data_IF_390315073107
#
_entry.id   IF_390315073107
#
_cell.length_a   1.000
_cell.length_b   1.000
_cell.length_c   1.000
_cell.angle_alpha   90.00
_cell.angle_beta   90.00
_cell.angle_gamma   90.00
#
_symmetry.space_group_name_H-M   'P 1'
#
loop_
_entity.id
_entity.type
_entity.pdbx_description
1 polymer ?
#
# COMPACT_ATOMS: atom_id res chain seq x y z
N UNK A 1 -0.51 6.30 -18.35
CA UNK A 1 0.89 5.70 -19.22
C UNK A 1 1.64 4.67 -18.34
N UNK A 2 2.24 3.56 -18.44
CA UNK A 2 2.76 2.94 -18.06
C UNK A 2 4.34 3.25 -17.52
N UNK A 3 4.63 3.43 -16.16
CA UNK A 3 6.20 4.12 -15.63
C UNK A 3 6.95 2.84 -16.41
N UNK A 4 8.19 4.00 -16.91
CA UNK A 4 9.27 2.35 -16.73
C UNK A 4 10.00 2.17 -15.85
N UNK A 5 9.38 2.38 -14.08
CA UNK A 5 9.90 1.54 -13.09
C UNK A 5 8.74 0.74 -12.44
N UNK A 6 8.02 0.50 -13.22
CA UNK A 6 7.05 -0.42 -13.12
C UNK A 6 7.48 -1.64 -12.99
N UNK A 7 7.39 -2.84 -11.40
CA UNK A 7 7.91 -4.11 -11.91
C UNK A 7 6.39 -4.81 -11.23
N UNK A 8 5.72 -5.41 -12.91
CA UNK A 8 4.65 -6.47 -12.45
C UNK A 8 4.72 -8.06 -12.25
N UNK A 9 3.98 -8.40 -11.54
CA UNK A 9 4.41 -9.98 -10.92
C UNK A 9 2.60 -10.51 -11.67
N UNK A 10 2.75 -11.41 -12.19
CA UNK A 10 1.49 -12.09 -12.70
C UNK A 10 1.25 -13.52 -12.30
N UNK A 11 0.09 -13.76 -11.86
CA UNK A 11 0.19 -15.46 -11.58
C UNK A 11 -1.46 -15.56 -11.65
N UNK A 12 -1.84 -17.15 -11.23
CA UNK A 12 -2.84 -17.66 -11.20
C UNK A 12 -4.00 -16.87 -10.67
N UNK A 13 -3.71 -16.23 -9.59
CA UNK A 13 -4.64 -15.21 -8.69
C UNK A 13 -4.79 -13.73 -9.26
N UNK A 14 -4.19 -13.46 -10.26
CA UNK A 14 -4.26 -12.18 -11.39
C UNK A 14 -2.83 -11.46 -11.40
N UNK A 15 -2.79 -10.31 -10.64
CA UNK A 15 -1.77 -8.79 -11.19
C UNK A 15 -1.84 -8.26 -10.16
N UNK A 16 -0.36 -7.89 -9.43
CA UNK A 16 -0.04 -6.65 -8.83
C UNK A 16 1.08 -6.12 -9.23
N UNK A 17 1.10 -4.91 -9.53
CA UNK A 17 2.71 -4.23 -10.13
C UNK A 17 2.59 -2.99 -8.83
N UNK A 18 4.29 -2.99 -8.45
CA UNK A 18 4.98 -1.69 -7.54
C UNK A 18 5.49 -0.64 -8.50
N UNK A 19 5.01 0.77 -8.37
CA UNK A 19 5.39 1.87 -9.36
C UNK A 19 6.17 2.31 -8.13
N UNK A 20 7.39 2.66 -8.62
CA UNK A 20 8.08 3.60 -7.44
C UNK A 20 8.16 5.07 -8.26
N UNK A 21 7.23 5.63 -8.58
CA UNK A 21 7.25 7.55 -9.05
C UNK A 21 7.89 8.49 -8.05
N UNK A 22 7.93 9.27 -8.81
CA UNK A 22 8.52 10.79 -7.47
C UNK A 22 8.06 11.40 -6.96
N UNK A 23 6.04 11.30 -7.30
CA UNK A 23 5.36 12.28 -7.53
C UNK A 23 4.66 11.44 -6.78
N UNK A 24 4.41 10.45 -6.13
CA UNK A 24 3.55 9.94 -5.37
C UNK A 24 3.05 10.23 -4.05
N UNK A 25 4.26 11.42 -3.44
CA UNK A 25 4.41 12.23 -2.20
C UNK A 25 3.12 13.22 -2.32
N UNK A 26 2.82 13.60 -3.64
CA UNK A 26 2.26 14.47 -4.04
C UNK A 26 0.55 14.25 -3.63
N UNK A 27 0.47 13.08 -4.46
CA UNK A 27 -0.95 12.72 -3.73
C UNK A 27 -1.57 12.32 -2.11
N UNK A 28 -0.58 12.87 -1.26
CA UNK A 28 -0.99 12.54 -0.19
C UNK A 28 -1.66 13.96 0.11
N UNK A 29 -2.08 14.09 1.48
CA UNK A 29 -2.81 15.49 1.81
C UNK A 29 -1.35 16.06 2.45
N UNK A 30 -1.40 17.23 3.38
CA UNK A 30 -0.59 17.96 4.10
C UNK A 30 -0.37 17.63 5.29
N UNK A 31 -1.46 17.32 5.95
CA UNK A 31 -2.05 16.39 7.33
C UNK A 31 -1.38 14.35 7.56
N UNK A 32 -1.71 14.29 5.67
CA UNK A 32 -1.20 12.86 6.23
C UNK A 32 0.34 12.92 5.92
N UNK A 33 0.56 13.29 4.93
CA UNK A 33 2.49 13.93 5.23
C UNK A 33 2.82 13.97 6.59
N UNK A 34 2.22 14.79 7.16
CA UNK A 34 2.67 15.58 8.59
C UNK A 34 2.32 14.08 9.47
N UNK A 35 1.26 12.92 9.37
CA UNK A 35 1.31 11.61 10.26
C UNK A 35 2.16 11.05 9.77
N UNK A 36 2.67 10.94 8.50
CA UNK A 36 3.86 9.97 7.79
C UNK A 36 4.89 10.09 8.29
N UNK A 37 5.30 11.35 8.51
CA UNK A 37 6.63 12.25 8.72
C UNK A 37 7.13 11.55 10.51
N UNK A 38 5.75 11.92 11.03
CA UNK A 38 6.38 11.31 12.64
C UNK A 38 6.33 9.87 12.90
N UNK A 39 5.75 9.45 12.13
CA UNK A 39 5.96 7.60 12.37
C UNK A 39 7.61 6.89 11.37
N UNK A 40 7.86 8.10 10.05
CA UNK A 40 8.81 7.74 9.22
C UNK A 40 9.69 8.73 8.81
N UNK A 41 10.86 8.87 9.52
CA UNK A 41 11.67 9.53 9.58
C UNK A 41 11.79 10.90 7.82
N UNK A 42 12.06 9.51 7.19
CA UNK A 42 12.23 9.84 5.66
C UNK A 42 11.74 8.80 4.66
N UNK A 43 10.69 8.88 4.26
CA UNK A 43 9.87 8.01 3.86
C UNK A 43 9.99 8.02 2.43
N UNK A 44 9.96 6.62 1.63
CA UNK A 44 10.06 6.28 0.59
C UNK A 44 8.47 6.08 -0.03
N UNK A 45 7.70 6.66 -0.89
CA UNK A 45 6.35 6.08 -1.47
C UNK A 45 6.68 5.23 -2.51
N UNK A 46 5.55 4.49 -2.33
CA UNK A 46 5.28 3.40 -3.60
C UNK A 46 3.98 3.14 -3.81
N UNK A 47 3.41 3.01 -4.86
CA UNK A 47 1.93 2.88 -5.22
C UNK A 47 1.80 1.32 -5.54
N UNK A 48 1.08 0.74 -5.03
CA UNK A 48 0.78 -1.15 -5.24
C UNK A 48 -0.73 -0.76 -6.03
N UNK A 49 -0.63 -0.96 -7.39
CA UNK A 49 -1.82 -1.49 -8.33
C UNK A 49 -2.16 -2.60 -8.15
N UNK A 50 -3.35 -2.90 -8.29
CA UNK A 50 -3.65 -4.82 -8.54
C UNK A 50 -4.93 -5.15 -9.29
N UNK A 51 -5.06 -6.60 -10.09
CA UNK A 51 -6.18 -6.22 -10.55
C UNK A 51 -7.12 -6.78 -9.68
N UNK A 52 -7.54 -7.50 -8.28
CA UNK A 52 -8.40 -7.58 -7.64
C UNK A 52 -7.68 -7.61 -6.21
N UNK A 53 -9.28 -7.67 -5.13
CA UNK A 53 -8.69 -7.58 -3.49
C UNK A 53 -7.87 -8.99 -3.43
N UNK A 54 -7.82 -10.01 -4.03
CA UNK A 54 -7.08 -11.16 -3.62
C UNK A 54 -5.76 -11.35 -3.93
N UNK A 55 -5.51 -10.08 -5.08
CA UNK A 55 -3.86 -9.92 -5.33
C UNK A 55 -3.36 -8.95 -4.54
N UNK A 56 -4.44 -7.96 -3.88
CA UNK A 56 -3.25 -6.95 -3.16
C UNK A 56 -3.53 -7.64 -1.85
N UNK A 57 -4.05 -8.36 -1.15
CA UNK A 57 -4.15 -9.47 -0.25
C UNK A 57 -2.45 -10.18 -0.10
N UNK A 58 -2.90 -10.40 -1.00
CA UNK A 58 -1.36 -11.64 -1.01
C UNK A 58 -0.34 -11.20 -0.97
N UNK A 59 -0.20 -9.70 -1.54
CA UNK A 59 0.93 -8.82 -1.94
C UNK A 59 1.25 -8.34 -0.07
N UNK A 60 0.38 -7.79 -0.15
CA UNK A 60 0.69 -7.16 1.52
C UNK A 60 0.80 -8.43 2.43
N UNK A 61 0.45 -9.74 2.15
CA UNK A 61 0.58 -10.83 3.24
C UNK A 61 2.06 -11.12 3.06
N UNK A 62 2.91 -11.01 1.70
CA UNK A 62 4.06 -11.31 1.28
C UNK A 62 5.00 -10.67 1.62
N UNK A 63 4.65 -9.30 1.50
CA UNK A 63 5.44 -8.00 2.17
C UNK A 63 6.03 -8.61 3.48
N UNK A 64 8.02 -8.49 3.92
CA UNK A 64 8.62 -8.14 4.80
C UNK A 64 7.45 -7.09 5.98
N UNK A 65 7.58 -8.23 6.89
CA UNK A 65 6.90 -6.83 7.84
C UNK A 65 8.47 -5.90 8.48
N UNK A 66 8.44 -5.05 8.14
CA UNK A 66 8.92 -3.88 8.42
C UNK A 66 8.68 -2.69 9.39
N UNK A 67 8.91 -2.35 10.75
CA UNK A 67 8.06 -1.95 11.85
C UNK A 67 7.89 0.15 10.84
N UNK A 68 8.50 0.00 9.88
CA UNK A 68 8.65 1.52 9.11
C UNK A 68 7.56 1.16 7.94
N UNK A 69 7.05 0.40 7.50
CA UNK A 69 5.89 0.81 6.46
C UNK A 69 4.22 0.84 6.93
N UNK A 70 3.81 1.80 6.22
CA UNK A 70 2.41 2.51 6.06
C UNK A 70 1.53 2.28 4.81
N UNK A 71 0.88 1.26 5.05
CA UNK A 71 -0.11 1.53 4.12
C UNK A 71 -1.61 2.32 4.06
N UNK A 72 -1.48 3.00 2.80
CA UNK A 72 -2.56 4.09 2.86
C UNK A 72 -3.75 3.10 1.18
N UNK A 73 -4.50 3.13 1.60
CA UNK A 73 -5.49 2.78 0.65
C UNK A 73 -6.15 3.71 -0.10
N UNK A 74 -6.16 4.99 -0.45
CA UNK A 74 -7.19 5.94 -1.10
C UNK A 74 -8.42 6.43 -0.75
N UNK A 75 -8.81 5.62 0.16
CA UNK A 75 -9.88 5.69 0.79
C UNK A 75 -9.85 6.40 2.11
N UNK A 76 -8.68 6.84 3.03
CA UNK A 76 -8.66 7.49 4.04
C UNK A 76 -7.73 6.58 5.68
N UNK A 77 -7.78 5.20 5.21
CA UNK A 77 -6.85 3.98 5.84
C UNK A 77 -5.44 4.32 6.00
N UNK A 78 -4.64 4.91 6.95
CA UNK A 78 -3.90 4.61 6.99
C UNK A 78 -2.98 3.81 7.92
N UNK A 79 -2.45 2.69 7.79
CA UNK A 79 -2.38 1.45 8.51
C UNK A 79 -0.91 0.89 8.84
N UNK A 80 -0.27 0.13 9.92
CA UNK A 80 0.79 -0.36 9.56
C UNK A 80 0.69 -2.08 9.22
N UNK A 81 1.83 -2.45 8.13
CA UNK A 81 1.50 -4.01 7.39
C UNK A 81 0.93 -4.66 8.23
N UNK A 82 1.48 -4.88 9.40
CA UNK A 82 0.64 -5.82 10.87
C UNK A 82 -1.09 -5.41 11.17
N UNK A 83 -1.32 -4.38 11.19
CA UNK A 83 -2.92 -4.43 10.80
C UNK A 83 -3.71 -4.75 10.03
N UNK A 84 -3.24 -4.32 8.53
CA UNK A 84 -3.52 -4.61 7.43
C UNK A 84 -3.81 -6.25 7.48
N UNK A 85 -2.61 -6.50 7.64
CA UNK A 85 -2.84 -8.42 8.13
C UNK A 85 -4.17 -8.86 8.89
N UNK A 86 -3.76 -8.26 10.26
CA UNK A 86 -4.75 -8.61 10.96
C UNK A 86 -6.48 -8.48 10.56
N UNK A 87 -6.44 -7.02 9.14
CA UNK A 87 -7.60 -6.89 8.79
C UNK A 87 -7.76 -8.03 8.08
N UNK A 88 -7.16 -8.59 7.34
CA UNK A 88 -7.22 -9.54 5.96
C UNK A 88 -7.60 -11.38 6.74
N UNK A 89 -6.96 -11.24 7.79
CA UNK A 89 -7.30 -12.43 8.72
C UNK A 89 -8.29 -12.62 9.45
N UNK A 90 -9.29 -11.54 9.67
CA UNK A 90 -10.40 -11.40 9.89
C UNK A 90 -11.27 -11.69 8.92
N UNK A 91 -11.45 -11.41 7.45
CA UNK A 91 -12.00 -11.61 6.68
C UNK A 91 -12.61 -9.79 5.97
N UNK A 92 -11.56 -9.32 6.53
CA UNK A 92 -11.98 -7.75 6.25
C UNK A 92 -11.76 -7.14 4.65
N UNK A 93 -13.13 -6.27 4.20
CA UNK A 93 -12.26 -5.73 2.80
C UNK A 93 -11.13 -4.29 3.56
N UNK A 94 -10.35 -4.69 3.49
CA UNK A 94 -9.27 -2.87 4.07
C UNK A 94 -9.22 -2.24 2.97
N UNK A 95 -9.27 -2.56 1.46
CA UNK A 95 -9.29 -1.78 0.60
C UNK A 95 -10.70 -0.81 0.14
N UNK A 96 -11.18 -0.62 0.91
CA UNK A 96 -12.52 0.05 0.72
C UNK A 96 -12.91 1.01 2.10
N UNK A 97 -12.06 0.78 3.36
CA UNK A 97 -12.25 0.97 4.64
C UNK A 97 -11.61 2.70 4.86
N UNK A 98 -12.74 3.96 5.27
CA UNK A 98 -12.54 4.84 6.01
C UNK A 98 -12.06 4.58 6.91
N UNK A 99 -11.09 5.79 7.68
CA UNK A 99 -11.30 6.02 9.04
C UNK A 99 -12.59 6.15 9.59
#
# INVERSE_FOLDING_TARGET
MQSPTRLVVEGTWGWFAIALDRELEAEFSDNERARITKLIAKPVYAQLEYSNSSAADLAIELMPVAAATLIDNDHGMLRSIEEVRDLIRAGMEWQTLSL
#
